data_IF_082838146949
#
_entry.id   IF_082838146949
#
_cell.length_a   1.000
_cell.length_b   1.000
_cell.length_c   1.000
_cell.angle_alpha   90.00
_cell.angle_beta   90.00
_cell.angle_gamma   90.00
#
_symmetry.space_group_name_H-M   'P 1'
#
loop_
_entity.id
_entity.type
_entity.pdbx_description
1 polymer ?
#
# COMPACT_ATOMS: atom_id res chain seq x y z
N UNK A 1 -6.58 3.20 17.41
CA UNK A 1 -5.25 2.68 17.68
C UNK A 1 -5.51 1.89 18.18
N UNK A 2 -5.31 0.10 17.95
CA UNK A 2 -5.42 -0.90 18.99
C UNK A 2 -4.07 -1.33 19.80
N UNK A 3 -2.85 -0.63 18.86
CA UNK A 3 -1.52 -1.04 19.39
C UNK A 3 -0.96 -2.00 18.26
N UNK A 4 -1.45 -2.08 17.23
CA UNK A 4 -1.48 -3.45 16.65
C UNK A 4 -0.90 -2.82 14.77
N UNK A 5 0.16 -3.37 14.29
CA UNK A 5 0.64 -3.17 12.94
C UNK A 5 0.67 -4.29 12.09
N UNK A 6 -0.48 -4.70 11.71
CA UNK A 6 -0.68 -5.88 10.63
C UNK A 6 -0.51 -5.68 9.36
N UNK A 7 0.16 -6.20 8.52
CA UNK A 7 0.10 -5.78 7.04
C UNK A 7 -1.45 -6.55 6.69
N UNK A 8 -1.53 -6.22 5.59
CA UNK A 8 -2.91 -6.11 4.84
C UNK A 8 -3.44 -7.95 4.65
N UNK A 9 -1.96 -8.41 3.81
CA UNK A 9 -1.86 -9.74 3.87
C UNK A 9 -2.92 -11.03 5.37
N UNK A 10 -2.18 -10.34 6.42
CA UNK A 10 -2.89 -10.87 7.56
C UNK A 10 -3.38 -10.70 8.53
N UNK A 11 -3.88 -9.48 8.43
CA UNK A 11 -4.99 -9.05 9.21
C UNK A 11 -6.11 -9.98 9.37
N UNK A 12 -6.52 -10.20 10.29
CA UNK A 12 -7.59 -11.08 11.04
C UNK A 12 -7.74 -13.10 10.41
N UNK A 13 -5.73 -13.03 10.11
CA UNK A 13 -5.45 -14.37 10.01
C UNK A 13 -4.64 -15.07 11.29
N UNK A 14 -4.79 -16.48 11.42
CA UNK A 14 -4.41 -17.24 13.26
C UNK A 14 -2.68 -17.60 12.02
N UNK A 15 -2.51 -18.58 10.65
CA UNK A 15 -1.88 -19.28 9.95
C UNK A 15 -1.30 -18.21 9.06
N UNK A 16 -0.08 -18.19 9.29
CA UNK A 16 0.54 -16.99 8.67
C UNK A 16 1.79 -17.73 7.65
N UNK A 17 2.24 -19.04 8.31
CA UNK A 17 2.61 -20.23 6.98
C UNK A 17 1.74 -20.32 6.08
N UNK A 18 0.82 -20.68 6.16
CA UNK A 18 -0.26 -21.20 4.85
C UNK A 18 -0.53 -19.79 3.95
N UNK A 19 -1.04 -18.51 4.66
CA UNK A 19 -1.31 -17.67 4.11
C UNK A 19 0.07 -17.07 3.08
N UNK A 20 1.11 -17.43 3.65
CA UNK A 20 2.68 -16.70 3.11
C UNK A 20 2.63 -17.63 1.68
N UNK A 21 2.37 -19.04 2.03
CA UNK A 21 2.60 -19.93 0.88
C UNK A 21 2.10 -19.68 -0.28
N UNK A 22 0.67 -19.93 0.10
CA UNK A 22 -0.65 -19.24 -1.05
C UNK A 22 -0.43 -18.04 -1.55
N UNK A 23 -0.09 -17.13 -0.55
CA UNK A 23 0.54 -15.82 -1.50
C UNK A 23 1.88 -16.16 -1.99
N UNK A 24 2.99 -16.48 -2.02
CA UNK A 24 4.22 -16.44 -2.59
C UNK A 24 4.21 -17.50 -3.91
N UNK A 25 2.81 -18.45 -4.11
CA UNK A 25 2.75 -19.12 -5.14
C UNK A 25 1.98 -18.44 -6.44
N UNK A 26 1.01 -17.70 -5.50
CA UNK A 26 0.23 -16.63 -6.41
C UNK A 26 1.32 -15.84 -7.29
N UNK A 27 1.88 -14.86 -6.44
CA UNK A 27 2.95 -13.78 -7.13
C UNK A 27 3.87 -14.12 -7.61
N UNK A 28 4.38 -15.55 -7.16
CA UNK A 28 5.54 -16.31 -8.63
C UNK A 28 4.94 -16.83 -9.95
N UNK A 29 3.18 -17.05 -9.60
CA UNK A 29 2.43 -17.38 -10.96
C UNK A 29 2.41 -16.10 -12.10
N UNK A 30 1.81 -15.12 -11.02
CA UNK A 30 1.21 -13.67 -11.38
C UNK A 30 2.77 -12.90 -12.19
N UNK A 31 3.61 -13.41 -11.92
CA UNK A 31 5.56 -12.35 -12.69
C UNK A 31 5.21 -13.80 -13.66
N UNK A 32 5.41 -15.00 -13.69
CA UNK A 32 5.64 -15.86 -14.50
C UNK A 32 4.86 -15.93 -16.02
N UNK A 33 3.55 -15.85 -15.46
CA UNK A 33 2.49 -15.45 -16.46
C UNK A 33 2.52 -14.43 -17.23
N UNK A 34 2.80 -13.06 -17.34
CA UNK A 34 3.12 -11.66 -17.80
C UNK A 34 4.09 -11.27 -17.81
N UNK A 35 4.56 -11.20 -19.34
CA UNK A 35 6.47 -11.49 -19.75
C UNK A 35 6.56 -9.31 -19.22
N UNK A 36 5.46 -8.49 -19.12
CA UNK A 36 5.75 -7.31 -18.29
C UNK A 36 5.57 -7.51 -17.19
N UNK A 37 5.42 -8.28 -15.97
CA UNK A 37 5.77 -8.26 -14.90
C UNK A 37 6.98 -9.09 -14.47
N UNK A 38 7.40 -10.34 -15.51
CA UNK A 38 8.79 -10.96 -15.38
C UNK A 38 9.88 -9.88 -16.03
N UNK A 39 9.84 -9.08 -15.92
CA UNK A 39 10.82 -7.78 -16.31
C UNK A 39 10.90 -7.20 -14.91
N UNK A 40 10.00 -7.24 -13.95
CA UNK A 40 10.09 -6.47 -12.08
C UNK A 40 10.65 -7.43 -11.57
N UNK A 41 11.73 -6.77 -10.83
CA UNK A 41 12.29 -7.88 -9.67
C UNK A 41 10.95 -7.96 -8.37
N UNK A 42 10.84 -8.71 -7.78
CA UNK A 42 9.75 -9.47 -7.40
C UNK A 42 9.70 -8.41 -5.94
N UNK A 43 11.21 -7.68 -5.16
CA UNK A 43 11.10 -6.54 -4.59
C UNK A 43 10.60 -5.29 -4.72
N UNK A 44 10.28 -5.32 -6.13
CA UNK A 44 9.45 -3.80 -6.43
C UNK A 44 8.02 -4.20 -6.85
N UNK A 45 8.00 -5.03 -7.35
CA UNK A 45 6.23 -5.64 -8.39
C UNK A 45 5.58 -5.85 -6.92
N UNK A 46 5.60 -6.36 -5.44
CA UNK A 46 5.03 -6.36 -4.51
C UNK A 46 4.37 -5.45 -3.85
N UNK A 47 5.69 -4.44 -3.86
CA UNK A 47 4.95 -2.99 -3.23
C UNK A 47 4.09 -2.48 -3.89
N UNK A 48 4.73 -2.22 -5.51
CA UNK A 48 4.00 -1.76 -6.56
C UNK A 48 2.79 -2.03 -6.38
N UNK A 49 2.09 -3.30 -6.64
CA UNK A 49 0.73 -3.64 -6.64
C UNK A 49 -0.01 -3.64 -5.45
N UNK A 50 0.62 -3.54 -4.22
CA UNK A 50 0.34 -3.08 -3.08
C UNK A 50 -0.75 -1.94 -3.21
N UNK A 51 0.55 -0.79 -3.21
CA UNK A 51 0.08 0.47 -3.69
C UNK A 51 -1.41 0.78 -4.60
N UNK A 52 -1.71 -0.21 -5.27
CA UNK A 52 -2.87 -0.13 -6.12
C UNK A 52 -4.21 -1.81 -5.78
N UNK A 53 -3.61 -1.84 -4.48
CA UNK A 53 -4.71 -3.00 -3.73
C UNK A 53 -4.47 -3.64 -3.46
N UNK A 54 -3.33 -4.87 -3.71
CA UNK A 54 -3.38 -5.99 -4.04
C UNK A 54 -2.54 -6.20 -2.25
N UNK A 55 -3.16 -7.45 -1.38
CA UNK A 55 -3.04 -7.49 0.10
C UNK A 55 -1.56 -8.36 0.10
N UNK A 56 -0.08 -7.64 0.68
CA UNK A 56 1.03 -8.28 1.20
C UNK A 56 1.31 -8.11 2.44
N UNK A 57 2.52 -8.78 2.57
CA UNK A 57 3.28 -8.52 3.54
C UNK A 57 4.00 -7.31 4.37
N UNK A 58 4.04 -5.95 3.35
CA UNK A 58 4.50 -5.00 3.59
C UNK A 58 3.59 -4.10 4.05
N UNK A 59 4.01 -2.79 4.95
CA UNK A 59 3.30 -1.52 5.35
C UNK A 59 3.54 -0.57 4.37
N UNK A 60 2.15 -0.06 3.87
CA UNK A 60 2.26 1.28 3.01
C UNK A 60 2.38 2.29 4.30
N UNK A 61 4.12 2.85 3.55
CA UNK A 61 4.40 4.38 4.51
C UNK A 61 4.54 5.27 3.70
N UNK A 62 3.94 6.58 4.02
CA UNK A 62 4.36 7.84 3.43
C UNK A 62 5.13 9.03 4.28
N UNK A 63 6.45 9.52 3.16
CA UNK A 63 7.20 10.32 3.93
C UNK A 63 6.86 11.89 4.08
N UNK A 64 5.79 12.18 3.43
CA UNK A 64 4.95 13.53 3.70
C UNK A 64 3.85 13.64 4.73
N UNK A 65 4.16 14.28 5.30
CA UNK A 65 3.36 14.53 6.86
C UNK A 65 1.28 15.46 6.24
N UNK A 66 1.50 15.79 5.34
CA UNK A 66 0.27 16.41 4.80
C UNK A 66 -0.54 15.06 3.87
N UNK A 67 0.21 14.05 3.04
CA UNK A 67 -0.76 13.15 3.02
C UNK A 67 -0.51 12.08 3.66
N UNK A 68 0.26 11.87 4.89
CA UNK A 68 -0.33 10.88 6.11
C UNK A 68 -1.56 11.24 6.81
N UNK A 69 -1.48 12.67 6.91
CA UNK A 69 -2.74 13.70 7.26
C UNK A 69 -4.18 13.15 6.84
N UNK A 70 -4.14 13.27 6.15
CA UNK A 70 -5.09 13.34 4.88
C UNK A 70 -5.35 11.54 4.71
N UNK A 71 -4.28 10.36 4.70
CA UNK A 71 -4.95 8.95 5.34
C UNK A 71 -5.65 8.87 6.49
N UNK A 72 -4.99 9.27 7.41
CA UNK A 72 -5.21 9.69 9.20
C UNK A 72 -7.07 10.23 8.89
N UNK A 73 -7.41 11.08 8.08
CA UNK A 73 -8.20 12.12 8.39
C UNK A 73 -9.43 11.21 7.16
N UNK A 74 -9.28 10.39 6.49
CA UNK A 74 -10.13 9.81 5.39
C UNK A 74 -10.23 8.36 5.90
N UNK A 75 -11.56 7.77 5.54
CA UNK A 75 -11.89 6.00 5.74
C UNK A 75 -12.14 5.77 4.30
N UNK A 76 -11.76 4.67 4.44
CA UNK A 76 -12.45 3.99 3.01
C UNK A 76 -13.69 2.50 3.51
N UNK A 77 -14.66 2.68 2.22
CA UNK A 77 -15.68 1.81 2.12
C UNK A 77 -15.12 0.90 1.02
N UNK A 78 -15.08 -0.27 1.26
CA UNK A 78 -14.55 -1.42 -0.15
C UNK A 78 -16.06 -2.39 -0.18
N UNK A 79 -16.42 -2.60 -1.46
CA UNK A 79 -17.10 -3.82 -1.71
C UNK A 79 -16.66 -4.57 -2.87
N UNK A 80 -16.55 -5.29 -2.98
CA UNK A 80 -15.69 -6.23 -4.30
C UNK A 80 -16.96 -6.97 -5.09
N UNK A 81 -16.94 -6.63 -6.04
CA UNK A 81 -17.82 -6.58 -7.02
C UNK A 81 -17.09 -7.24 -8.45
N UNK A 82 -17.49 -9.01 -8.52
CA UNK A 82 -16.48 -9.70 -9.35
C UNK A 82 -15.19 -9.88 -9.26
N UNK A 83 -14.70 -9.61 -9.98
CA UNK A 83 -12.77 -9.89 -9.89
C UNK A 83 -12.14 -8.47 -9.10
N UNK A 84 -12.96 -7.35 -9.20
CA UNK A 84 -12.01 -6.21 -8.30
C UNK A 84 -13.20 -5.21 -6.94
N UNK A 85 -12.30 -4.72 -6.25
CA UNK A 85 -12.57 -4.38 -5.53
C UNK A 85 -13.06 -2.91 -5.44
N UNK A 86 -14.23 -2.42 -5.40
CA UNK A 86 -14.41 -0.34 -5.54
C UNK A 86 -14.21 0.47 -3.71
N UNK A 87 -13.62 0.97 -4.50
CA UNK A 87 -13.12 1.81 -2.94
C UNK A 87 -13.64 3.18 -3.36
N UNK A 88 -14.53 3.63 -2.38
CA UNK A 88 -14.82 4.97 -1.93
C UNK A 88 -14.22 5.04 -0.52
N UNK A 89 -13.88 6.91 -0.62
CA UNK A 89 -13.10 6.92 0.54
C UNK A 89 -14.50 8.94 0.85
N UNK A 90 -14.10 8.78 1.91
CA UNK A 90 -15.01 10.10 2.89
C UNK A 90 -14.16 10.25 4.03
N UNK A 91 -14.47 11.60 4.95
CA UNK A 91 -14.04 12.01 6.01
C UNK A 91 -14.40 11.07 7.00
N UNK A 92 -13.39 10.92 7.62
CA UNK A 92 -13.33 10.65 9.27
C UNK A 92 -14.60 10.62 9.79
N UNK A 93 -15.68 10.05 10.40
CA UNK A 93 -16.34 10.27 12.10
C UNK A 93 -15.40 10.36 12.72
N UNK A 94 -14.69 9.62 13.36
CA UNK A 94 -14.04 9.51 14.36
C UNK A 94 -13.62 10.64 15.31
N UNK A 95 -13.32 10.82 16.60
CA UNK A 95 -13.12 11.92 17.10
C UNK A 95 -11.81 12.10 17.00
N UNK A 96 -10.78 11.52 17.13
CA UNK A 96 -9.59 11.41 16.73
C UNK A 96 -8.76 11.00 15.21
N UNK A 97 -7.77 11.34 14.72
CA UNK A 97 -7.37 10.70 13.91
C UNK A 97 -5.90 10.57 14.12
N UNK A 98 -5.32 9.50 13.57
CA UNK A 98 -3.82 9.26 13.71
C UNK A 98 -2.41 9.00 12.71
N UNK A 99 -1.67 10.03 12.98
CA UNK A 99 -0.01 9.49 12.56
C UNK A 99 0.84 9.24 12.88
N UNK A 100 1.36 7.46 12.39
CA UNK A 100 1.80 6.67 12.85
C UNK A 100 2.79 6.49 12.67
N UNK A 101 4.41 6.79 13.61
CA UNK A 101 5.84 6.96 12.75
C UNK A 101 6.26 5.98 13.29
N UNK A 102 6.83 5.55 12.20
CA UNK A 102 8.03 4.43 12.12
C UNK A 102 8.93 3.91 11.67
N UNK A 103 9.98 3.53 12.10
CA UNK A 103 11.10 3.57 11.78
C UNK A 103 12.22 2.15 11.52
N UNK A 104 12.62 2.16 10.26
CA UNK A 104 13.51 1.30 9.68
C UNK A 104 15.18 1.70 9.79
N UNK A 105 15.50 0.23 9.97
CA UNK A 105 17.17 0.17 9.91
C UNK A 105 17.74 0.37 9.01
N UNK A 106 17.28 0.19 7.36
CA UNK A 106 17.41 -0.02 6.14
C UNK A 106 17.75 1.65 5.51
N UNK A 107 19.40 1.75 5.76
CA UNK A 107 19.37 2.84 5.85
C UNK A 107 20.78 2.85 4.49
N UNK A 108 21.19 1.85 3.65
CA UNK A 108 21.70 1.81 2.69
C UNK A 108 21.37 1.09 1.61
N UNK A 109 21.17 2.28 0.62
CA UNK A 109 20.70 1.77 -0.68
C UNK A 109 21.23 0.40 -1.48
N UNK A 110 20.63 -0.61 -2.09
CA UNK A 110 21.04 -1.88 -2.47
C UNK A 110 21.84 -1.19 -3.84
N UNK A 111 22.07 -2.56 -4.90
CA UNK A 111 22.23 -1.88 -6.31
C UNK A 111 20.96 -1.77 -6.95
N UNK A 112 20.45 -2.01 -6.88
CA UNK A 112 18.81 -1.71 -7.38
C UNK A 112 18.22 -0.48 -6.68
N UNK A 113 17.95 0.43 -7.32
CA UNK A 113 17.29 1.85 -7.80
C UNK A 113 16.37 1.81 -6.21
N UNK A 114 15.93 2.50 -5.26
CA UNK A 114 14.53 2.83 -4.68
C UNK A 114 14.71 1.72 -3.53
N UNK A 115 15.76 0.17 -3.12
CA UNK A 115 15.43 -0.39 -2.52
C UNK A 115 16.43 -0.34 -1.92
N UNK A 116 16.26 -0.08 -0.30
CA UNK A 116 17.25 -0.20 0.61
C UNK A 116 17.19 -1.32 1.45
N UNK A 117 18.01 -2.19 2.39
CA UNK A 117 18.43 -3.02 2.38
C UNK A 117 19.19 -2.65 4.16
N UNK A 118 18.10 -3.30 5.42
CA UNK A 118 18.78 -3.50 6.47
C UNK A 118 18.80 -4.58 7.13
N UNK A 119 19.38 -4.64 8.55
CA UNK A 119 19.42 -6.26 9.24
C UNK A 119 18.33 -6.45 9.46
N UNK A 120 16.85 -5.65 9.83
CA UNK A 120 15.89 -6.02 11.05
C UNK A 120 14.93 -6.21 9.31
N UNK A 121 14.76 -4.83 8.68
CA UNK A 121 13.93 -4.28 7.72
C UNK A 121 14.42 -4.33 5.92
N UNK A 122 13.48 -4.33 5.28
CA UNK A 122 13.58 -3.93 3.46
C UNK A 122 13.16 -2.63 3.45
N UNK A 123 13.50 -1.27 3.18
CA UNK A 123 12.28 -0.61 2.48
C UNK A 123 12.07 0.01 1.33
N UNK A 124 11.40 0.20 0.48
CA UNK A 124 11.36 0.62 -0.96
C UNK A 124 10.89 2.09 -1.05
N UNK A 125 11.37 2.78 -1.88
CA UNK A 125 11.08 4.01 -2.20
C UNK A 125 10.27 3.84 -3.61
N UNK A 126 9.17 3.81 -3.58
CA UNK A 126 8.07 3.85 -5.07
C UNK A 126 8.74 4.24 -6.07
N UNK A 127 8.81 5.79 -5.36
CA UNK A 127 9.29 6.70 -6.61
C UNK A 127 10.54 6.68 -7.16
N UNK A 128 11.32 6.15 -6.30
CA UNK A 128 12.52 5.75 -7.70
C UNK A 128 13.09 4.06 -7.87
N UNK A 129 11.95 3.38 -7.38
CA UNK A 129 11.75 1.82 -7.88
C UNK A 129 11.10 1.74 -8.67
N UNK A 130 10.23 2.28 -9.25
CA UNK A 130 9.42 2.49 -10.30
C UNK A 130 9.16 3.70 -11.55
N UNK A 131 8.80 3.49 -12.61
CA UNK A 131 9.03 3.84 -13.53
C UNK A 131 7.96 5.11 -13.18
N UNK A 132 7.96 6.25 -13.69
CA UNK A 132 7.23 7.77 -14.14
C UNK A 132 6.07 7.60 -14.17
N UNK A 133 5.38 6.54 -14.84
CA UNK A 133 4.49 6.52 -15.56
C UNK A 133 3.44 5.76 -14.70
N UNK A 134 3.80 5.13 -13.22
CA UNK A 134 2.92 4.89 -12.41
C UNK A 134 2.51 5.87 -11.12
N UNK A 135 1.57 7.14 -11.33
CA UNK A 135 1.50 8.28 -10.89
C UNK A 135 0.91 7.97 -9.74
N UNK A 136 0.40 7.06 -9.04
CA UNK A 136 -0.17 7.02 -7.88
C UNK A 136 0.91 6.68 -6.57
N UNK A 137 2.31 5.86 -6.69
CA UNK A 137 3.38 6.35 -5.92
C UNK A 137 4.17 7.69 -5.65
N UNK A 138 4.26 8.30 -6.86
CA UNK A 138 4.58 9.27 -6.99
C UNK A 138 4.21 10.65 -5.81
N UNK A 139 2.56 10.71 -6.09
CA UNK A 139 1.63 11.55 -5.74
C UNK A 139 1.44 11.33 -4.05
N UNK A 140 1.56 10.16 -3.90
CA UNK A 140 1.69 9.49 -1.96
C UNK A 140 2.64 10.13 -1.58
N UNK A 141 3.69 10.00 -2.06
CA UNK A 141 5.05 9.71 -1.55
C UNK A 141 5.36 8.70 -1.09
N UNK A 142 4.67 7.47 -1.82
CA UNK A 142 5.32 6.21 -1.06
C UNK A 142 5.98 5.47 -1.01
N UNK A 143 6.33 4.97 -0.01
CA UNK A 143 7.46 4.34 1.03
C UNK A 143 7.01 2.91 1.31
N UNK A 144 7.14 1.65 1.16
CA UNK A 144 6.63 0.50 1.06
C UNK A 144 7.58 -0.78 2.46
N UNK A 145 7.42 -0.65 3.58
CA UNK A 145 8.56 -1.01 4.71
C UNK A 145 7.51 -2.65 4.81
N UNK A 146 9.26 -3.69 4.67
CA UNK A 146 8.91 -4.86 5.38
C UNK A 146 9.79 -5.21 6.22
N UNK A 147 9.31 -6.22 7.52
CA UNK A 147 10.61 -6.82 7.80
C UNK A 147 11.07 -7.90 7.01
N UNK A 148 12.28 -8.22 7.48
CA UNK A 148 12.90 -9.26 7.11
C UNK A 148 12.60 -10.93 6.87
N UNK A 149 11.88 -10.79 8.36
CA UNK A 149 11.12 -12.00 8.74
C UNK A 149 10.70 -13.27 7.73
N UNK A 150 10.32 -14.39 7.91
CA UNK A 150 9.85 -15.52 7.32
C UNK A 150 8.44 -14.95 7.05
N UNK A 151 7.94 -14.51 8.09
CA UNK A 151 6.08 -14.49 8.65
C UNK A 151 6.17 -13.02 9.25
N UNK A 152 6.41 -11.82 8.33
CA UNK A 152 6.38 -10.68 9.50
C UNK A 152 4.59 -10.36 9.68
N UNK A 153 4.56 -11.15 11.14
CA UNK A 153 2.58 -10.64 11.17
C UNK A 153 2.50 -9.56 11.78
N UNK A 154 3.49 -9.20 12.02
CA UNK A 154 3.05 -7.60 13.79
C UNK A 154 4.71 -6.92 13.42
N UNK A 155 4.50 -5.78 12.94
CA UNK A 155 5.46 -4.32 13.14
C UNK A 155 5.53 -3.61 14.21
N UNK A 156 4.49 -3.74 14.97
CA UNK A 156 4.34 -2.52 16.01
C UNK A 156 5.53 -2.15 16.85
N UNK A 157 6.50 -3.23 17.09
CA UNK A 157 8.18 -2.61 17.91
C UNK A 157 8.65 -1.40 16.58
N UNK A 158 8.13 -1.41 15.71
CA UNK A 158 8.84 -0.31 14.56
C UNK A 158 8.21 0.79 15.09
N UNK A 159 7.27 1.28 16.02
CA UNK A 159 6.28 2.40 16.29
C UNK A 159 7.51 3.58 17.09
N UNK A 160 7.79 4.59 16.78
CA UNK A 160 8.32 4.77 17.80
C UNK A 160 7.80 6.50 17.99
N UNK A 161 6.55 6.66 17.88
CA UNK A 161 5.74 7.65 17.99
C UNK A 161 4.11 7.68 17.29
N UNK A 162 3.29 8.00 17.96
CA UNK A 162 2.22 8.25 17.52
C UNK A 162 1.94 9.72 17.89
N UNK A 163 1.51 10.24 16.37
CA UNK A 163 0.37 12.03 16.67
C UNK A 163 -1.16 11.59 17.12
N UNK A 164 -1.46 12.07 17.74
CA UNK A 164 -3.13 12.29 17.86
C UNK A 164 -3.83 13.39 17.49
N UNK A 165 -4.56 13.48 16.67
CA UNK A 165 -5.11 14.38 15.96
C UNK A 165 -7.05 14.96 16.27
N UNK A 166 -6.86 15.93 16.89
CA UNK A 166 -8.70 16.08 16.68
C UNK A 166 -9.00 15.82 15.16
N UNK A 167 -9.97 15.36 14.65
CA UNK A 167 -10.13 15.42 13.63
C UNK A 167 -10.72 16.30 13.01
N UNK A 168 -11.89 16.71 13.65
CA UNK A 168 -12.25 18.47 12.93
C UNK A 168 -10.88 19.48 12.67
N UNK A 169 -10.03 19.11 14.16
CA UNK A 169 -8.91 20.34 13.34
C UNK A 169 -8.29 19.63 11.98
N UNK A 170 -7.95 18.47 11.98
CA UNK A 170 -6.78 17.97 10.67
C UNK A 170 -7.89 18.08 9.52
N UNK A 171 -9.08 17.98 9.68
CA UNK A 171 -9.91 18.33 8.35
C UNK A 171 -9.67 19.92 7.96
N UNK A 172 -9.74 20.55 9.18
CA UNK A 172 -9.19 22.49 8.87
C UNK A 172 -8.21 22.43 8.21
N UNK A 173 -6.90 21.80 8.86
CA UNK A 173 -6.02 22.40 8.34
C UNK A 173 -5.34 21.89 6.82
N UNK A 174 -5.74 20.24 6.55
CA UNK A 174 -6.30 19.91 5.35
C UNK A 174 -6.81 21.46 4.20
N UNK A 175 -8.08 21.94 4.62
CA UNK A 175 -8.69 22.75 4.06
C UNK A 175 -8.79 22.22 2.75
N UNK A 176 -9.04 22.97 1.46
CA UNK A 176 -9.62 22.64 0.35
C UNK A 176 -8.51 23.09 -0.72
N UNK A 177 -7.51 21.84 -0.27
CA UNK A 177 -6.11 21.82 -1.27
C UNK A 177 -6.02 20.87 -2.48
N UNK A 178 -6.04 21.29 -3.84
CA UNK A 178 -5.82 20.70 -4.88
C UNK A 178 -4.88 19.35 -4.72
N UNK A 179 -3.63 19.63 -4.41
CA UNK A 179 -2.57 19.18 -4.03
C UNK A 179 -3.36 17.31 -3.33
N UNK A 180 -3.73 17.45 -2.91
CA UNK A 180 -4.74 16.69 -1.71
C UNK A 180 -6.40 16.03 -2.32
N UNK A 181 -6.67 16.14 -2.99
CA UNK A 181 -8.02 15.48 -3.82
C UNK A 181 -7.73 14.33 -3.76
N UNK A 182 -8.52 13.22 -3.84
CA UNK A 182 -8.65 11.85 -4.16
C UNK A 182 -8.17 11.52 -5.08
N UNK A 183 -8.58 12.79 -6.24
CA UNK A 183 -8.27 12.38 -7.85
C UNK A 183 -6.23 12.59 -7.54
N UNK A 184 -5.76 13.65 -7.12
CA UNK A 184 -4.54 14.14 -7.42
C UNK A 184 -3.72 12.57 -6.21
N UNK A 185 -3.91 12.15 -5.36
CA UNK A 185 -3.51 10.90 -4.36
C UNK A 185 -3.24 9.73 -4.99
N UNK A 186 -5.26 9.77 -5.95
CA UNK A 186 -5.29 8.01 -6.73
C UNK A 186 -5.56 8.68 -8.31
N UNK A 187 -4.66 9.04 -8.79
CA UNK A 187 -4.76 9.46 -10.30
C UNK A 187 -5.51 8.14 -11.17
N UNK A 188 -6.80 8.79 -12.07
CA UNK A 188 -7.48 7.91 -12.60
C UNK A 188 -6.31 6.90 -13.80
N UNK A 189 -7.04 5.98 -14.04
CA UNK A 189 -6.69 5.26 -15.33
C UNK A 189 -6.31 5.93 -16.64
N UNK A 190 -7.13 7.67 -16.55
CA UNK A 190 -6.92 7.76 -17.74
C UNK A 190 -5.33 8.38 -18.14
N UNK A 191 -5.19 9.36 -16.44
CA UNK A 191 -3.92 9.87 -16.62
C UNK A 191 -2.69 8.98 -16.27
N UNK A 192 -3.05 8.02 -15.33
CA UNK A 192 -2.05 6.79 -14.76
C UNK A 192 -2.32 5.55 -15.50
N UNK A 193 -0.97 5.66 -16.47
CA UNK A 193 -0.98 4.61 -17.70
C UNK A 193 -0.14 3.30 -16.92
N UNK A 194 0.30 3.53 -15.69
CA UNK A 194 0.89 1.75 -15.13
C UNK A 194 -0.42 1.84 -14.24
N UNK A 195 -0.97 2.36 -13.49
CA UNK A 195 -2.60 1.82 -13.18
C UNK A 195 -2.97 1.25 -14.42
N UNK A 196 -3.86 1.71 -15.33
CA UNK A 196 -3.95 1.37 -16.59
C UNK A 196 -3.74 0.04 -17.12
N UNK A 197 -2.27 0.23 -17.26
CA UNK A 197 -1.58 -1.35 -17.47
C UNK A 197 -2.41 -2.27 -16.78
N UNK A 198 -1.95 -2.19 -14.88
CA UNK A 198 -2.01 -3.42 -13.87
C UNK A 198 -3.82 -3.84 -13.96
N UNK A 199 -4.97 -2.57 -14.71
CA UNK A 199 -5.60 -3.48 -14.55
C UNK A 199 -6.58 -3.92 -15.79
N UNK A 200 -5.52 -3.97 -16.93
CA UNK A 200 -5.11 -4.59 -18.07
C UNK A 200 -4.70 -6.17 -18.02
N UNK A 201 -3.43 -6.17 -17.04
CA UNK A 201 -2.54 -7.12 -17.05
C UNK A 201 -2.91 -8.28 -15.91
N UNK A 202 -2.96 -7.17 -14.46
CA UNK A 202 -2.81 -8.43 -13.82
C UNK A 202 -4.31 -9.57 -13.50
N UNK A 203 -4.27 -10.21 -13.00
CA UNK A 203 -5.24 -11.25 -13.28
C UNK A 203 -6.62 -11.07 -12.55
N UNK A 204 -7.90 -11.04 -12.98
CA UNK A 204 -8.84 -11.42 -12.59
C UNK A 204 -8.86 -12.68 -12.11
N UNK A 205 -9.62 -12.84 -10.42
CA UNK A 205 -9.65 -13.63 -9.92
C UNK A 205 -11.65 -13.23 -9.53
N UNK A 206 -11.85 -15.34 -9.21
CA UNK A 206 -12.68 -15.44 -7.92
C UNK A 206 -13.03 -14.74 -7.08
N UNK A 207 -14.18 -13.90 -6.55
CA UNK A 207 -14.26 -13.23 -5.18
C UNK A 207 -14.05 -13.82 -4.11
N UNK A 208 -14.02 -14.98 -3.85
CA UNK A 208 -12.88 -15.69 -2.63
C UNK A 208 -11.71 -15.07 -2.69
N UNK A 209 -10.74 -15.22 -3.50
CA UNK A 209 -9.67 -14.56 -4.02
C UNK A 209 -9.44 -13.43 -3.88
N UNK A 210 -10.32 -12.58 -4.36
CA UNK A 210 -10.22 -11.18 -4.42
C UNK A 210 -10.27 -10.71 -2.65
N UNK A 211 -10.97 -11.21 -1.87
CA UNK A 211 -11.28 -11.50 -0.59
C UNK A 211 -10.06 -11.46 0.01
N UNK A 212 -9.75 -12.74 -0.32
CA UNK A 212 -8.13 -13.54 0.17
C UNK A 212 -6.90 -12.40 0.04
N UNK A 213 -6.81 -11.82 -0.95
CA UNK A 213 -5.60 -11.18 -1.46
C UNK A 213 -5.77 -10.00 -1.72
N UNK A 214 -6.64 -9.40 -2.12
CA UNK A 214 -7.30 -7.87 -2.79
C UNK A 214 -7.25 -8.28 -4.71
N UNK A 215 -7.56 -7.04 -4.76
CA UNK A 215 -7.76 -6.93 -6.57
C UNK A 215 -6.39 -5.51 -6.95
N UNK A 216 -6.40 -5.28 -8.20
CA UNK A 216 -6.23 -4.19 -8.10
C UNK A 216 -7.61 -2.90 -8.16
N UNK A 217 -7.39 -2.08 -7.57
CA UNK A 217 -8.46 -1.57 -6.54
C UNK A 217 -9.11 0.19 -7.72
N UNK A 218 -10.51 -0.63 -7.54
CA UNK A 218 -11.52 0.71 -8.62
C UNK A 218 -11.86 1.90 -7.61
N UNK A 219 -11.13 3.00 -7.76
CA UNK A 219 -11.69 4.27 -6.86
C UNK A 219 -13.06 5.00 -7.51
N UNK A 220 -14.02 4.99 -6.90
CA UNK A 220 -15.25 5.68 -6.67
C UNK A 220 -15.18 6.84 -5.79
N UNK A 221 -15.66 8.38 -7.10
CA UNK A 221 -16.21 9.54 -6.59
C UNK A 221 -17.47 9.00 -5.29
#
# INVERSE_FOLDING_TARGET
YDGKMIPSLYRGKTKLDSITMKYNKRIKNVISSNKLFNSYDRSVFEPLVQHYGVKTPYIDLVDNVWVALWFALHQAKVVAINSHEYVYYYDSKEEYSYIVLMISDALQETSKSGIYHGKNTTLVDLRKATPSFFLRPHAQHAYMLRKNDQYPGDYSDLIVGIAKIPTRLGLKWLGQNEFLTLNSLFPAAYFDSGYKMLLKTYPENEQHTVNEFGSIQILTD
#
